data_IF_972525574859
#
_entry.id   IF_972525574859
#
_cell.length_a   1.000
_cell.length_b   1.000
_cell.length_c   1.000
_cell.angle_alpha   90.00
_cell.angle_beta   90.00
_cell.angle_gamma   90.00
#
_symmetry.space_group_name_H-M   'P 1'
#
loop_
_entity.id
_entity.type
_entity.pdbx_description
1 polymer ?
#
# COMPACT_ATOMS: atom_id res chain seq x y z
N UNK A 1 26.34 20.81 11.35
CA UNK A 1 25.11 19.80 11.67
C UNK A 1 26.32 18.61 11.04
N UNK A 2 25.90 17.74 11.77
CA UNK A 2 26.95 16.21 11.55
C UNK A 2 26.47 16.02 9.89
N UNK A 3 27.82 15.49 9.27
CA UNK A 3 27.88 14.93 8.25
C UNK A 3 27.01 13.69 7.61
N UNK A 4 26.02 14.15 6.87
CA UNK A 4 25.21 12.71 6.16
C UNK A 4 26.24 11.12 6.19
N UNK A 5 27.39 11.18 5.87
CA UNK A 5 28.52 10.52 5.86
C UNK A 5 28.25 9.81 7.33
N UNK A 6 28.24 9.52 8.05
CA UNK A 6 27.89 9.45 9.48
C UNK A 6 26.77 8.67 9.94
N UNK A 7 25.51 9.29 9.33
CA UNK A 7 24.29 8.79 9.17
C UNK A 7 24.36 7.49 8.66
N UNK A 8 24.65 7.80 7.32
CA UNK A 8 25.02 6.74 6.29
C UNK A 8 25.58 5.43 6.64
N UNK A 9 27.36 5.56 7.23
CA UNK A 9 27.60 5.07 8.70
C UNK A 9 26.62 4.51 9.43
N UNK A 10 26.07 5.02 10.17
CA UNK A 10 25.09 3.87 11.27
C UNK A 10 23.91 3.69 10.83
N UNK A 11 23.12 4.00 9.96
CA UNK A 11 21.94 3.54 9.52
C UNK A 11 22.61 1.83 8.68
N UNK A 12 23.81 1.77 7.90
CA UNK A 12 24.44 1.09 7.62
C UNK A 12 24.76 -0.66 7.97
N UNK A 13 24.99 -0.35 9.69
CA UNK A 13 25.29 -1.33 10.52
C UNK A 13 24.55 -2.44 10.35
N UNK A 14 24.85 -3.59 9.70
CA UNK A 14 23.89 -4.47 10.54
C UNK A 14 24.52 -5.18 11.45
N UNK A 15 23.65 -5.89 12.14
CA UNK A 15 23.71 -6.46 13.15
C UNK A 15 23.63 -5.33 14.46
N UNK A 16 23.21 -4.43 14.55
CA UNK A 16 22.86 -3.22 15.51
C UNK A 16 21.39 -3.29 15.12
N UNK A 17 21.14 -3.44 16.20
CA UNK A 17 19.54 -3.37 16.21
C UNK A 17 18.69 -1.73 16.13
N UNK A 18 17.81 -1.71 15.55
CA UNK A 18 17.15 -0.22 15.60
C UNK A 18 16.92 0.21 16.85
N UNK A 19 16.87 -0.30 18.02
CA UNK A 19 16.59 0.68 19.03
C UNK A 19 18.00 0.65 19.83
N UNK A 20 19.11 -0.31 19.35
CA UNK A 20 20.26 0.50 19.98
C UNK A 20 20.79 1.27 18.90
N UNK A 21 20.83 1.55 17.63
CA UNK A 21 21.22 3.10 16.94
C UNK A 21 20.19 4.34 17.57
N UNK A 22 18.74 3.60 17.83
CA UNK A 22 18.22 4.97 19.27
C UNK A 22 18.56 5.46 20.32
N UNK A 23 19.40 4.24 20.48
CA UNK A 23 20.07 4.10 22.06
C UNK A 23 21.52 5.12 22.06
N UNK A 24 21.99 4.55 21.51
CA UNK A 24 23.60 5.61 20.76
C UNK A 24 23.31 7.16 20.35
N UNK A 25 22.29 7.36 19.69
CA UNK A 25 22.21 8.76 18.84
C UNK A 25 21.38 9.31 20.32
N UNK A 26 20.44 8.74 21.11
CA UNK A 26 19.98 9.77 22.40
C UNK A 26 20.91 9.47 23.41
N UNK A 27 22.29 8.73 23.46
CA UNK A 27 23.61 9.34 24.08
C UNK A 27 24.21 10.50 23.76
N UNK A 28 24.69 10.00 22.35
CA UNK A 28 25.76 11.38 21.64
C UNK A 28 25.40 12.57 21.20
N UNK A 29 23.72 12.24 20.87
CA UNK A 29 23.06 13.49 20.15
C UNK A 29 23.09 13.54 18.75
N UNK A 30 23.96 13.09 17.85
CA UNK A 30 23.88 12.75 16.41
C UNK A 30 25.45 11.79 16.41
N UNK A 31 25.50 11.54 14.89
CA UNK A 31 26.14 10.48 14.06
C UNK A 31 27.27 10.61 14.30
N UNK A 32 27.57 11.47 14.29
CA UNK A 32 29.31 12.15 14.28
C UNK A 32 29.92 11.92 15.44
N UNK A 33 29.28 13.06 16.19
CA UNK A 33 29.87 12.59 17.61
C UNK A 33 29.60 10.85 18.17
N UNK A 34 28.73 10.13 17.92
CA UNK A 34 29.04 9.06 18.42
C UNK A 34 29.95 7.93 17.17
N UNK A 35 30.52 8.57 16.23
CA UNK A 35 31.27 7.73 15.22
C UNK A 35 32.77 7.95 15.88
N UNK A 36 32.72 9.49 16.46
CA UNK A 36 34.14 9.71 17.51
C UNK A 36 34.34 9.44 18.92
N UNK A 37 33.33 8.94 19.30
CA UNK A 37 33.41 8.61 20.69
C UNK A 37 34.62 7.41 21.15
N UNK A 38 35.28 7.66 22.25
CA UNK A 38 36.00 6.78 22.58
C UNK A 38 36.09 5.62 22.60
N UNK A 39 36.45 4.87 22.57
CA UNK A 39 37.22 2.88 22.39
C UNK A 39 36.51 2.73 23.70
N UNK A 40 36.13 1.71 23.29
CA UNK A 40 35.01 0.83 24.94
C UNK A 40 33.86 1.53 25.43
N UNK A 41 33.50 2.67 24.63
CA UNK A 41 32.74 3.30 25.20
C UNK A 41 30.79 2.47 24.63
N UNK A 42 30.73 1.82 23.55
CA UNK A 42 29.96 1.41 22.95
C UNK A 42 29.01 0.35 23.85
N UNK A 43 29.85 -0.34 24.80
CA UNK A 43 29.67 -1.59 25.33
C UNK A 43 28.74 -0.84 26.56
N UNK A 44 28.96 0.30 27.38
CA UNK A 44 28.59 0.76 28.12
C UNK A 44 27.38 1.24 27.94
N UNK A 45 26.63 1.45 26.84
CA UNK A 45 25.49 2.37 27.09
C UNK A 45 24.23 1.10 27.24
N UNK A 46 23.43 1.57 27.67
CA UNK A 46 21.91 0.54 27.86
C UNK A 46 21.45 0.23 26.68
N UNK A 47 21.59 -1.03 26.05
CA UNK A 47 20.48 -1.36 24.92
C UNK A 47 21.86 -1.64 23.56
N UNK A 48 22.69 -1.34 23.94
CA UNK A 48 23.60 -2.01 23.14
C UNK A 48 24.62 -3.17 23.14
N UNK A 49 24.10 -4.33 22.94
CA UNK A 49 24.73 -5.94 22.96
C UNK A 49 26.26 -5.70 22.57
N UNK A 50 27.11 -6.49 23.17
CA UNK A 50 28.41 -6.59 23.05
C UNK A 50 28.93 -6.31 21.60
N UNK A 51 28.11 -7.85 20.62
CA UNK A 51 28.33 -7.99 19.30
C UNK A 51 28.09 -6.58 18.73
N UNK A 52 26.79 -5.92 18.96
CA UNK A 52 26.48 -4.38 18.19
C UNK A 52 27.69 -2.96 18.81
N UNK A 53 27.98 -3.31 19.59
CA UNK A 53 29.21 -2.50 20.30
C UNK A 53 30.55 -3.62 19.59
N UNK A 54 30.88 -4.10 19.04
CA UNK A 54 32.25 -4.26 18.36
C UNK A 54 31.80 -3.44 16.61
N UNK A 55 30.70 -4.04 16.65
CA UNK A 55 30.33 -3.91 14.85
C UNK A 55 30.18 -2.21 14.95
N UNK A 56 29.45 -1.50 16.05
CA UNK A 56 29.92 0.14 16.18
C UNK A 56 31.47 0.34 16.35
N UNK A 57 32.47 -0.36 16.70
CA UNK A 57 34.35 -0.24 16.85
C UNK A 57 34.96 -0.09 16.21
N UNK A 58 34.27 -0.95 15.15
CA UNK A 58 35.01 -1.63 13.57
C UNK A 58 35.40 0.22 12.69
N UNK A 59 34.07 0.75 13.05
CA UNK A 59 33.68 2.21 12.47
C UNK A 59 33.99 2.20 10.98
N UNK A 60 33.57 1.20 10.26
CA UNK A 60 33.53 0.54 8.69
C UNK A 60 32.57 1.69 7.84
N UNK A 61 33.66 2.21 6.78
CA UNK A 61 33.42 2.96 5.91
C UNK A 61 32.96 2.46 5.11
N UNK A 62 33.86 1.40 4.72
CA UNK A 62 33.63 1.37 3.40
C UNK A 62 32.44 1.15 2.46
N UNK A 63 31.25 0.68 2.98
CA UNK A 63 29.79 1.21 2.18
C UNK A 63 29.21 2.78 2.51
N UNK A 64 29.68 3.41 2.81
CA UNK A 64 29.13 4.47 2.89
C UNK A 64 29.11 5.12 1.43
N UNK A 65 30.64 5.14 0.46
CA UNK A 65 30.48 6.06 -0.64
C UNK A 65 29.33 5.34 -1.88
N UNK A 66 29.58 3.76 -1.67
CA UNK A 66 28.61 3.13 -2.51
C UNK A 66 27.21 3.46 -2.00
N UNK A 67 26.41 3.86 -1.27
CA UNK A 67 25.12 3.43 -0.55
C UNK A 67 25.08 4.82 -1.14
N UNK A 68 25.87 6.13 -0.94
CA UNK A 68 25.35 7.75 -1.49
C UNK A 68 25.65 7.19 -2.86
N UNK A 69 26.59 6.95 -3.55
CA UNK A 69 26.13 6.70 -5.21
C UNK A 69 24.75 6.08 -5.62
N UNK A 70 24.61 4.55 -4.85
CA UNK A 70 23.47 3.64 -5.22
C UNK A 70 21.79 4.74 -5.03
N UNK A 71 22.32 6.09 -4.01
CA UNK A 71 20.79 6.71 -3.51
C UNK A 71 20.83 7.56 -5.32
N UNK A 72 22.17 7.98 -5.35
CA UNK A 72 21.98 9.16 -6.65
C UNK A 72 21.53 8.43 -8.05
N UNK A 73 22.29 7.52 -7.94
CA UNK A 73 21.69 6.50 -8.98
C UNK A 73 20.21 6.04 -9.17
N UNK A 74 19.31 5.73 -8.08
CA UNK A 74 18.06 5.46 -8.11
C UNK A 74 17.11 6.70 -7.87
N UNK A 75 17.62 7.99 -7.69
CA UNK A 75 16.98 8.69 -7.29
C UNK A 75 16.32 9.08 -5.99
N UNK A 76 17.05 8.39 -4.74
CA UNK A 76 16.91 8.54 -3.09
C UNK A 76 17.44 9.33 -2.82
N UNK A 77 16.33 10.11 -1.86
CA UNK A 77 17.07 11.41 -0.90
C UNK A 77 17.24 10.53 0.75
N UNK A 78 18.83 10.44 1.07
CA UNK A 78 18.51 9.98 2.56
C UNK A 78 18.43 11.17 3.58
N UNK A 79 16.87 10.95 4.09
CA UNK A 79 16.94 12.04 5.09
C UNK A 79 17.22 11.90 6.88
N UNK A 80 17.66 12.39 7.69
CA UNK A 80 18.55 12.13 8.54
C UNK A 80 17.37 12.59 9.70
N UNK A 81 17.65 12.08 10.96
CA UNK A 81 16.80 12.29 12.48
C UNK A 81 17.03 14.10 12.38
N UNK A 82 17.94 14.65 11.83
CA UNK A 82 18.54 16.18 12.03
C UNK A 82 17.82 17.11 11.31
N UNK A 83 17.35 16.70 9.97
CA UNK A 83 16.61 17.04 8.84
C UNK A 83 15.34 17.79 9.10
N UNK A 84 15.11 19.14 8.66
CA UNK A 84 13.65 19.64 8.81
C UNK A 84 12.85 18.52 8.04
N UNK A 85 13.01 17.65 6.89
CA UNK A 85 11.99 16.80 6.14
C UNK A 85 11.78 15.73 6.74
N UNK A 86 12.38 15.56 8.05
CA UNK A 86 12.08 14.34 9.17
C UNK A 86 11.11 14.18 9.66
N UNK A 87 9.88 13.59 9.79
CA UNK A 87 8.73 13.47 10.07
C UNK A 87 8.63 13.76 11.67
N UNK A 88 8.39 14.36 12.30
CA UNK A 88 8.54 15.21 13.81
C UNK A 88 8.02 13.57 14.60
N UNK A 89 6.42 12.96 13.90
CA UNK A 89 6.04 12.08 14.74
C UNK A 89 7.07 11.00 14.48
N UNK A 90 7.38 10.57 13.62
CA UNK A 90 8.49 9.05 13.35
C UNK A 90 9.41 9.75 14.43
N UNK A 91 10.22 11.20 14.56
CA UNK A 91 11.70 10.88 15.43
C UNK A 91 11.22 10.71 16.99
N UNK A 92 9.94 10.35 17.19
CA UNK A 92 9.43 10.67 18.80
C UNK A 92 8.75 9.02 19.19
N UNK A 93 8.89 8.23 17.80
CA UNK A 93 9.04 6.87 18.17
C UNK A 93 10.24 6.19 19.08
N UNK A 94 9.36 4.78 19.48
CA UNK A 94 10.67 4.36 20.56
C UNK A 94 12.10 4.07 19.55
N UNK A 95 12.26 3.76 18.88
CA UNK A 95 12.97 3.63 17.91
C UNK A 95 13.30 4.01 16.26
N UNK A 96 13.15 5.14 16.48
CA UNK A 96 13.49 5.68 15.35
C UNK A 96 14.51 5.58 14.29
N UNK A 97 14.48 5.48 13.54
CA UNK A 97 15.35 5.14 12.22
C UNK A 97 16.25 6.38 11.87
N UNK A 98 17.42 6.32 12.09
CA UNK A 98 18.93 7.22 11.90
C UNK A 98 18.46 7.98 10.61
N UNK A 99 18.06 7.46 9.27
CA UNK A 99 18.13 7.91 7.98
C UNK A 99 17.14 7.11 7.85
N UNK A 100 16.24 8.35 7.16
CA UNK A 100 15.33 7.34 6.48
C UNK A 100 15.12 7.45 4.83
N UNK A 101 15.27 6.70 3.70
CA UNK A 101 15.57 6.77 2.24
C UNK A 101 14.45 6.78 1.67
N UNK A 102 14.31 7.87 0.91
CA UNK A 102 13.34 8.38 0.15
C UNK A 102 12.75 8.90 -0.78
N UNK A 103 12.06 8.04 -2.22
CA UNK A 103 12.16 8.17 -3.16
C UNK A 103 10.43 9.02 -3.69
N UNK A 104 10.33 9.44 -4.56
CA UNK A 104 8.97 10.35 -4.55
C UNK A 104 8.96 11.54 -4.38
N UNK A 105 7.82 12.29 -3.74
CA UNK A 105 7.55 13.29 -3.29
C UNK A 105 6.77 13.28 -1.93
N UNK A 106 7.74 13.47 -0.82
CA UNK A 106 7.56 13.16 0.32
C UNK A 106 6.51 14.51 0.93
N UNK A 107 5.53 14.44 1.30
CA UNK A 107 4.31 15.46 2.36
C UNK A 107 5.27 15.69 3.36
N UNK A 108 4.85 16.74 4.40
CA UNK A 108 5.02 17.67 5.22
C UNK A 108 3.71 16.31 6.20
N UNK A 109 4.51 15.58 6.40
CA UNK A 109 3.60 14.28 7.23
C UNK A 109 2.81 14.29 8.13
N UNK A 110 3.28 15.55 9.28
CA UNK A 110 3.00 16.29 10.42
C UNK A 110 1.70 17.05 10.25
N UNK A 111 1.42 17.42 9.24
CA UNK A 111 0.34 17.90 8.50
C UNK A 111 -0.68 17.57 8.43
N UNK A 112 -0.82 16.62 7.62
CA UNK A 112 -1.38 14.75 7.31
C UNK A 112 -2.10 14.20 8.34
N UNK A 113 -3.50 14.20 7.67
CA UNK A 113 -4.20 12.47 8.47
C UNK A 113 -3.90 11.73 7.85
N UNK A 114 -2.46 11.15 8.15
CA UNK A 114 -2.19 9.96 7.66
C UNK A 114 -2.30 8.80 8.28
N UNK A 115 -3.04 8.07 7.43
CA UNK A 115 -4.01 6.68 8.09
C UNK A 115 -3.23 5.03 7.15
N UNK A 116 -2.96 4.36 8.42
CA UNK A 116 -2.36 3.18 7.67
C UNK A 116 -3.63 2.37 7.19
N UNK A 117 -3.58 1.44 6.29
CA UNK A 117 -4.79 0.42 6.02
C UNK A 117 -4.11 -0.17 5.51
N UNK A 118 -3.90 -1.73 6.81
CA UNK A 118 -3.51 -2.95 6.77
C UNK A 118 -4.04 -4.05 6.59
N UNK A 119 -3.99 -5.17 6.86
CA UNK A 119 -4.36 -6.51 6.38
C UNK A 119 -3.43 -7.54 5.85
N UNK A 120 -4.26 -8.73 6.15
CA UNK A 120 -4.12 -10.02 5.50
C UNK A 120 -3.52 -9.70 3.81
N UNK A 121 -2.19 -10.80 3.86
CA UNK A 121 -2.05 -11.21 2.40
C UNK A 121 -2.71 -11.66 1.47
N UNK A 122 -3.44 -12.01 2.45
CA UNK A 122 -4.71 -13.64 1.94
C UNK A 122 -6.06 -12.84 1.52
N UNK A 123 -6.48 -11.88 1.26
CA UNK A 123 -7.46 -11.03 1.27
C UNK A 123 -8.45 -11.70 0.53
N UNK A 124 -9.63 -11.81 1.40
CA UNK A 124 -11.00 -12.29 0.56
C UNK A 124 -11.35 -11.10 -0.46
N UNK A 125 -11.98 -11.61 -1.27
CA UNK A 125 -12.79 -10.35 -2.28
C UNK A 125 -13.45 -9.59 -1.92
N UNK A 126 -14.07 -9.55 -0.81
CA UNK A 126 -14.55 -8.57 0.67
C UNK A 126 -13.48 -7.15 1.06
N UNK A 127 -12.30 -8.37 1.52
CA UNK A 127 -11.05 -7.17 2.34
C UNK A 127 -10.68 -6.82 0.79
N UNK A 128 -10.27 -6.98 -0.20
CA UNK A 128 -10.06 -6.80 -1.25
C UNK A 128 -10.47 -5.06 -1.34
N UNK A 129 -12.11 -5.09 -1.54
CA UNK A 129 -13.13 -3.74 -2.20
C UNK A 129 -12.73 -3.02 -0.88
N UNK A 130 -13.10 -3.31 0.21
CA UNK A 130 -13.44 -3.02 1.52
C UNK A 130 -11.56 -2.28 1.58
N UNK A 131 -11.09 -2.78 1.38
CA UNK A 131 -9.51 -1.85 1.55
C UNK A 131 -9.14 -0.80 0.49
N UNK A 132 -9.31 -1.04 -0.93
CA UNK A 132 -9.29 -0.34 -1.86
C UNK A 132 -10.48 0.68 -1.58
N UNK A 133 -11.46 0.98 -1.34
CA UNK A 133 -12.60 1.84 -0.94
C UNK A 133 -12.45 2.77 0.47
N UNK A 134 -12.05 1.43 1.06
CA UNK A 134 -11.56 2.80 2.27
C UNK A 134 -10.43 3.65 2.11
N UNK A 135 -8.97 3.43 1.84
CA UNK A 135 -8.54 3.88 1.10
C UNK A 135 -9.02 5.09 0.46
N UNK A 136 -9.74 4.73 -1.02
CA UNK A 136 -10.44 6.05 -1.83
C UNK A 136 -11.34 6.91 -0.75
N UNK A 137 -11.94 6.28 0.14
CA UNK A 137 -12.85 7.36 1.04
C UNK A 137 -11.83 8.24 2.00
N UNK A 138 -10.43 7.85 2.42
CA UNK A 138 -9.71 8.56 3.27
C UNK A 138 -9.27 9.69 2.59
N UNK A 139 -8.46 9.30 1.23
CA UNK A 139 -8.35 10.55 0.36
C UNK A 139 -9.15 11.35 0.05
N UNK A 140 -10.54 11.20 -0.26
CA UNK A 140 -11.85 12.44 -0.86
C UNK A 140 -11.92 13.29 0.50
N UNK A 141 -12.17 12.41 1.65
CA UNK A 141 -12.26 12.94 2.77
C UNK A 141 -10.88 14.09 3.48
N UNK A 142 -9.63 13.87 2.72
CA UNK A 142 -8.69 14.85 3.06
C UNK A 142 -7.89 14.31 3.44
N UNK A 143 -7.71 12.81 3.88
CA UNK A 143 -6.31 12.07 4.73
C UNK A 143 -5.73 11.58 3.40
N UNK A 144 -4.40 11.23 4.06
CA UNK A 144 -3.53 10.37 2.75
C UNK A 144 -3.38 8.91 3.64
N UNK A 145 -3.11 8.22 2.44
CA UNK A 145 -2.65 6.48 2.83
C UNK A 145 -1.32 5.81 3.45
N UNK A 146 -0.66 5.43 4.40
CA UNK A 146 0.10 4.62 4.16
C UNK A 146 0.14 2.91 4.01
N UNK A 147 0.62 2.66 3.05
CA UNK A 147 0.80 1.22 3.09
C UNK A 147 2.49 0.40 2.93
N UNK A 148 2.21 -1.11 3.40
CA UNK A 148 3.14 -1.66 3.48
C UNK A 148 3.57 -2.11 1.92
N UNK A 149 2.97 -1.73 0.98
CA UNK A 149 2.45 -2.46 -0.60
C UNK A 149 2.61 -4.05 -0.68
N UNK A 150 2.70 -4.37 0.26
CA UNK A 150 2.92 -6.23 0.11
C UNK A 150 1.25 -6.63 -0.47
N UNK A 151 1.34 -8.01 -0.94
CA UNK A 151 -0.08 -8.00 -1.64
C UNK A 151 -1.43 -7.96 -0.45
N UNK A 152 -1.77 -8.11 -1.30
CA UNK A 152 -3.69 -8.24 -0.49
C UNK A 152 -3.88 -7.26 -0.13
N UNK A 153 -4.80 -6.71 1.13
CA UNK A 153 -4.92 -5.40 1.86
C UNK A 153 -4.14 -3.94 1.17
N UNK A 154 -2.94 -4.24 2.01
CA UNK A 154 -1.81 -3.34 1.80
C UNK A 154 -1.74 -2.74 0.07
N UNK A 155 -2.07 -4.09 -0.89
CA UNK A 155 -1.96 -3.28 -2.30
C UNK A 155 -3.28 -2.84 -2.53
N UNK A 156 -4.52 -3.38 -2.17
CA UNK A 156 -5.53 -2.63 -2.19
C UNK A 156 -5.41 -1.42 -2.09
N UNK A 157 -5.58 -1.03 -0.47
CA UNK A 157 -5.36 0.20 -0.23
C UNK A 157 -4.84 1.36 -0.83
N UNK A 158 -3.49 0.82 -1.44
CA UNK A 158 -2.60 1.81 -2.17
C UNK A 158 -3.11 2.17 -3.73
N UNK A 159 -3.83 1.39 -4.10
CA UNK A 159 -4.37 1.49 -4.80
C UNK A 159 -5.62 1.97 -4.64
N UNK A 160 -6.87 1.86 -4.26
CA UNK A 160 -7.64 2.78 -3.75
C UNK A 160 -7.89 4.38 -3.80
N UNK A 161 -6.27 4.44 -2.89
CA UNK A 161 -5.60 5.65 -2.94
C UNK A 161 -5.51 6.57 -4.31
N UNK A 162 -4.42 5.35 -4.92
CA UNK A 162 -4.17 6.44 -6.75
C UNK A 162 -5.15 6.42 -7.31
N UNK A 163 -6.10 5.42 -7.42
CA UNK A 163 -7.70 5.88 -8.19
C UNK A 163 -8.29 6.70 -7.28
N UNK A 164 -8.11 7.13 -6.31
CA UNK A 164 -8.86 8.70 -5.99
C UNK A 164 -8.26 9.39 -6.33
N UNK A 165 -6.94 9.51 -7.03
CA UNK A 165 -6.11 10.73 -7.51
C UNK A 165 -5.15 11.28 -5.90
N UNK A 166 -5.03 10.24 -4.93
CA UNK A 166 -4.76 11.35 -3.54
C UNK A 166 -3.27 10.61 -3.47
N UNK A 167 -2.81 10.89 -2.07
CA UNK A 167 -1.11 10.89 -2.17
C UNK A 167 -1.40 9.76 -1.04
N UNK A 168 -0.73 8.39 -1.46
CA UNK A 168 0.27 7.61 -0.87
C UNK A 168 1.49 7.14 -0.30
N UNK A 169 2.07 6.85 1.27
CA UNK A 169 3.21 6.69 1.02
C UNK A 169 3.41 5.04 1.38
N UNK A 170 4.32 4.75 0.67
CA UNK A 170 4.77 3.07 0.45
C UNK A 170 5.90 3.20 1.78
N UNK A 171 5.78 2.40 3.02
CA UNK A 171 6.75 2.19 3.46
C UNK A 171 7.08 0.36 3.37
N UNK A 172 8.70 0.42 2.79
CA UNK A 172 9.28 -0.91 2.66
C UNK A 172 10.11 -1.59 3.42
N UNK A 173 9.87 -2.59 3.50
CA UNK A 173 10.65 -4.22 4.27
C UNK A 173 11.76 -4.04 3.94
N UNK A 174 12.38 -3.62 2.60
CA UNK A 174 13.63 -3.62 1.83
C UNK A 174 14.28 -2.82 1.59
N UNK A 175 15.21 -2.65 0.98
CA UNK A 175 15.97 -1.25 -0.21
C UNK A 175 15.40 -1.39 -1.13
N UNK A 176 15.05 0.05 -1.77
CA UNK A 176 14.56 0.56 -2.90
C UNK A 176 14.59 0.03 -4.33
N UNK A 177 16.01 -0.92 -3.95
CA UNK A 177 16.22 -1.80 -5.37
C UNK A 177 15.71 -2.69 -5.24
N UNK A 178 15.61 -3.69 -4.38
CA UNK A 178 14.96 -4.53 -4.38
C UNK A 178 13.33 -4.67 -4.78
N UNK A 179 13.20 -3.62 -4.93
CA UNK A 179 11.37 -3.16 -4.72
C UNK A 179 11.06 -2.69 -6.71
N UNK A 180 10.49 -4.45 -7.47
CA UNK A 180 10.35 -3.75 -8.56
C UNK A 180 9.33 -4.01 -8.99
N UNK A 181 8.03 -3.22 -8.57
CA UNK A 181 6.40 -3.69 -8.60
C UNK A 181 6.51 -2.18 -9.21
N UNK A 182 5.29 -2.51 -9.94
CA UNK A 182 4.53 -1.65 -10.65
C UNK A 182 3.93 -0.26 -9.43
N UNK A 183 2.77 -1.26 -8.57
CA UNK A 183 2.58 0.07 -8.01
C UNK A 183 3.10 0.95 -7.35
N UNK A 184 4.59 0.02 -6.72
CA UNK A 184 5.50 1.00 -6.49
C UNK A 184 5.65 2.41 -7.03
N UNK A 185 6.29 1.98 -8.50
CA UNK A 185 6.75 3.19 -9.05
C UNK A 185 5.19 4.18 -9.26
N UNK A 186 3.90 3.70 -9.73
CA UNK A 186 2.80 4.47 -9.55
C UNK A 186 2.60 5.79 -7.89
N UNK A 187 2.99 5.26 -6.81
CA UNK A 187 2.81 5.34 -5.77
C UNK A 187 3.85 6.94 -5.48
N UNK A 188 4.91 7.14 -6.15
CA UNK A 188 6.29 7.58 -6.15
C UNK A 188 5.73 9.09 -6.82
N UNK A 189 4.37 8.66 -8.26
CA UNK A 189 4.47 9.36 -9.00
C UNK A 189 3.53 11.03 -7.96
N UNK A 190 2.74 10.64 -7.21
CA UNK A 190 2.16 11.60 -6.37
C UNK A 190 2.36 11.80 -4.63
N UNK A 191 3.09 10.60 -4.55
CA UNK A 191 3.63 10.38 -3.03
C UNK A 191 4.93 9.82 -3.00
N UNK A 192 5.23 9.04 -1.65
CA UNK A 192 7.02 8.54 -1.75
C UNK A 192 7.14 6.76 -1.25
N UNK A 193 7.73 6.45 -1.34
CA UNK A 193 8.57 5.38 -0.89
C UNK A 193 9.66 5.68 0.04
N UNK A 194 9.39 4.87 1.36
CA UNK A 194 10.21 5.06 2.70
C UNK A 194 10.80 3.89 2.61
N UNK A 195 12.55 3.99 2.96
CA UNK A 195 13.19 2.21 4.11
C UNK A 195 13.92 2.77 4.83
N UNK A 196 14.01 2.05 5.81
CA UNK A 196 15.15 2.27 6.58
C UNK A 196 16.15 2.31 6.00
N UNK A 197 16.15 1.04 4.66
CA UNK A 197 17.60 -0.12 4.41
C UNK A 197 17.42 0.84 3.55
N UNK A 198 19.21 0.92 3.59
CA UNK A 198 20.22 1.50 2.48
C UNK A 198 19.92 0.82 0.96
N UNK A 199 19.98 1.36 -0.01
CA UNK A 199 20.33 0.57 -1.38
C UNK A 199 21.45 -0.41 -1.16
N UNK A 200 20.71 -1.71 -1.87
CA UNK A 200 22.38 -2.55 -1.48
C UNK A 200 22.07 -3.66 -0.79
N UNK A 201 21.08 -3.57 0.03
CA UNK A 201 20.64 -4.73 1.51
C UNK A 201 19.61 -5.38 0.90
N UNK A 202 19.96 -6.58 1.51
CA UNK A 202 19.62 -7.46 1.32
C UNK A 202 18.23 -7.71 1.75
N UNK A 203 17.12 -8.57 1.74
CA UNK A 203 15.99 -8.60 2.17
C UNK A 203 15.58 -9.91 3.27
N UNK A 204 15.92 -9.37 4.83
CA UNK A 204 15.15 -10.15 5.97
C UNK A 204 13.68 -10.28 6.24
N UNK A 205 13.28 -11.19 6.54
CA UNK A 205 12.49 -11.39 7.34
C UNK A 205 11.53 -10.08 8.36
N UNK A 206 12.89 -10.31 9.50
CA UNK A 206 12.87 -9.09 10.18
C UNK A 206 12.88 -7.82 10.12
N UNK A 207 13.03 -7.39 8.60
CA UNK A 207 13.32 -5.81 8.06
C UNK A 207 11.25 -6.08 8.16
N UNK A 208 10.21 -6.71 7.47
CA UNK A 208 9.27 -6.43 7.39
C UNK A 208 8.36 -6.33 8.51
N UNK A 209 8.77 -7.05 9.86
CA UNK A 209 8.38 -6.53 11.34
C UNK A 209 8.73 -5.32 11.77
N UNK A 210 10.33 -5.28 11.59
CA UNK A 210 10.91 -4.10 12.13
C UNK A 210 10.30 -2.70 11.17
N UNK A 211 10.05 -3.03 10.01
CA UNK A 211 8.98 -1.28 9.35
C UNK A 211 7.71 -1.24 9.91
N UNK A 212 7.42 -1.78 10.40
CA UNK A 212 5.67 -2.10 11.28
C UNK A 212 5.52 -0.48 12.15
N UNK A 213 7.34 -0.43 12.82
CA UNK A 213 7.12 0.65 13.87
C UNK A 213 7.05 2.22 13.15
N UNK A 214 7.86 1.78 11.94
CA UNK A 214 8.04 3.16 11.06
C UNK A 214 6.85 3.34 10.10
N UNK A 215 5.67 2.41 9.93
CA UNK A 215 4.30 2.97 8.96
C UNK A 215 3.24 3.04 10.26
N UNK A 216 3.49 2.76 11.47
CA UNK A 216 2.36 3.22 13.25
C UNK A 216 2.92 5.03 12.96
N UNK A 217 4.63 4.70 12.99
CA UNK A 217 4.88 6.15 13.67
C UNK A 217 4.62 6.92 12.83
N UNK A 218 4.26 7.21 11.10
CA UNK A 218 4.03 7.28 10.38
C UNK A 218 2.45 8.18 10.16
N UNK A 219 2.27 7.28 10.80
CA UNK A 219 0.14 7.21 10.87
C UNK A 219 0.03 7.67 12.19
N UNK A 220 -1.39 8.63 12.14
CA UNK A 220 -2.12 9.02 13.31
C UNK A 220 -2.93 7.96 13.83
N UNK A 221 -3.63 6.92 12.44
CA UNK A 221 -4.39 6.02 13.42
C UNK A 221 -4.33 4.31 11.79
N UNK A 222 -4.72 3.56 12.61
CA UNK A 222 -4.24 2.45 11.86
C UNK A 222 -6.03 1.27 11.21
N UNK A 223 -6.33 1.62 10.27
CA UNK A 223 -6.93 0.33 10.26
C UNK A 223 -6.99 -0.90 9.63
N UNK A 224 -7.62 -1.78 10.31
CA UNK A 224 -7.07 -3.38 10.18
C UNK A 224 -8.54 -3.87 9.52
N UNK A 225 -8.30 -4.03 7.65
CA UNK A 225 -9.50 -4.60 7.00
C UNK A 225 -9.78 -6.08 7.07
N UNK A 226 -8.92 -6.74 7.32
CA UNK A 226 -9.18 -8.23 7.78
C UNK A 226 -8.06 -9.21 7.55
N UNK A 227 -8.00 -9.61 9.11
CA UNK A 227 -6.56 -10.64 9.91
C UNK A 227 -7.44 -11.40 10.25
N UNK A 228 -6.77 -12.75 10.32
CA UNK A 228 -6.70 -14.06 10.81
C UNK A 228 -6.22 -13.89 11.59
N UNK A 229 -6.61 -14.63 12.88
CA UNK A 229 -6.22 -14.85 14.59
C UNK A 229 -4.62 -14.78 14.62
N UNK A 230 -3.95 -15.50 13.45
CA UNK A 230 -2.49 -15.29 14.03
C UNK A 230 -1.73 -14.52 12.47
N UNK A 231 -1.99 -13.32 12.43
CA UNK A 231 -2.00 -12.53 11.29
C UNK A 231 -0.73 -11.31 11.50
N UNK A 232 0.53 -11.13 10.96
CA UNK A 232 1.21 -10.13 10.74
C UNK A 232 0.55 -8.54 11.15
N UNK A 233 -0.87 -8.60 10.68
CA UNK A 233 -1.41 -7.52 10.70
C UNK A 233 -2.04 -6.82 11.79
N UNK A 234 -2.10 -8.08 13.19
CA UNK A 234 -2.33 -7.91 14.34
C UNK A 234 -1.21 -7.35 14.91
N UNK A 235 -0.13 -7.77 14.81
CA UNK A 235 1.09 -7.65 15.43
C UNK A 235 1.43 -6.26 14.61
N UNK A 236 1.12 -5.61 13.85
CA UNK A 236 1.11 -4.20 13.49
C UNK A 236 0.25 -3.60 14.54
N UNK A 237 -1.15 -3.68 14.49
CA UNK A 237 -2.63 -2.89 15.47
C UNK A 237 -1.82 -3.29 16.72
N UNK A 238 -0.58 -3.94 17.60
CA UNK A 238 -0.14 -4.38 18.69
C UNK A 238 1.17 -3.31 18.32
N UNK A 239 2.02 -3.46 17.60
CA UNK A 239 2.97 -1.93 17.66
C UNK A 239 2.29 -1.07 17.72
N UNK A 240 1.12 -0.53 16.64
CA UNK A 240 0.50 1.21 16.66
C UNK A 240 -0.48 1.33 17.88
N UNK A 241 -1.26 0.43 18.82
CA UNK A 241 -1.31 0.58 19.85
C UNK A 241 -0.15 0.92 20.83
N UNK A 242 0.49 0.33 20.62
CA UNK A 242 2.25 0.42 21.95
C UNK A 242 2.47 2.33 21.54
N UNK A 243 2.60 2.37 20.61
CA UNK A 243 2.74 3.88 19.82
C UNK A 243 1.25 5.08 20.35
N UNK A 244 0.51 4.36 20.58
CA UNK A 244 -0.78 5.40 21.28
C UNK A 244 -1.64 5.79 20.00
N UNK A 245 -1.63 4.81 18.87
CA UNK A 245 -2.22 5.47 17.56
C UNK A 245 -3.72 4.70 17.90
N UNK A 246 -4.50 5.40 17.11
CA UNK A 246 -5.96 4.77 17.44
C UNK A 246 -6.11 3.71 16.35
N UNK A 247 -6.74 2.45 16.65
CA UNK A 247 -6.99 1.46 16.20
C UNK A 247 -8.63 1.31 15.74
N UNK A 248 -8.54 1.23 14.42
CA UNK A 248 -10.23 1.30 13.44
C UNK A 248 -9.90 -0.65 13.04
N UNK A 249 -10.98 -1.31 12.94
CA UNK A 249 -11.60 -2.64 12.11
C UNK A 249 -12.64 -2.41 11.58
N UNK A 250 -12.27 -3.33 10.78
CA UNK A 250 -13.70 -3.44 9.35
C UNK A 250 -14.34 -4.29 10.09
N UNK A 251 -15.65 -4.58 10.28
CA UNK A 251 -16.61 -5.78 10.55
C UNK A 251 -16.59 -6.22 9.13
N UNK A 252 -16.51 -7.74 9.98
CA UNK A 252 -16.87 -8.67 8.79
C UNK A 252 -17.53 -10.20 9.62
N UNK A 253 -18.02 -11.02 8.96
CA UNK A 253 -18.57 -12.45 9.13
C UNK A 253 -17.98 -12.87 10.74
N UNK A 254 -18.64 -13.63 11.55
CA UNK A 254 -18.25 -13.81 13.00
C UNK A 254 -17.37 -14.99 12.24
N UNK A 255 -18.23 -16.27 11.33
CA UNK A 255 -17.82 -17.33 10.90
C UNK A 255 -16.90 -16.98 10.01
N UNK A 256 -16.52 -16.12 9.80
CA UNK A 256 -15.10 -16.41 8.63
C UNK A 256 -13.69 -15.67 9.11
N UNK A 257 -12.38 -17.14 8.66
CA UNK A 257 -11.25 -17.31 9.22
C UNK A 257 -10.57 -15.56 9.19
N UNK A 258 -11.27 -14.82 8.27
CA UNK A 258 -9.92 -13.39 8.11
C UNK A 258 -10.59 -12.63 8.62
N UNK A 259 -12.24 -12.73 9.81
CA UNK A 259 -12.77 -11.43 9.92
C UNK A 259 -12.51 -11.81 12.18
N UNK A 260 -11.39 -13.02 12.00
CA UNK A 260 -11.48 -13.52 13.63
C UNK A 260 -10.22 -12.01 14.39
N UNK A 261 -9.69 -11.91 13.72
CA UNK A 261 -8.48 -10.84 14.33
C UNK A 261 -8.85 -9.62 14.37
N UNK A 262 -9.97 -9.09 13.62
CA UNK A 262 -10.44 -7.90 13.67
C UNK A 262 -11.85 -7.56 14.54
N UNK A 263 -12.35 -8.82 14.50
CA UNK A 263 -13.32 -9.29 16.04
C UNK A 263 -12.88 -9.05 17.08
N UNK A 264 -11.88 -9.75 17.04
CA UNK A 264 -10.97 -9.08 18.42
C UNK A 264 -10.66 -8.21 18.95
N UNK A 265 -10.00 -7.78 17.44
CA UNK A 265 -9.63 -5.61 18.27
C UNK A 265 -10.80 -4.98 18.49
N UNK A 266 -11.96 -5.77 17.63
CA UNK A 266 -13.46 -4.36 18.33
C UNK A 266 -13.59 -5.16 19.87
N UNK A 267 -13.32 -6.07 20.17
CA UNK A 267 -13.66 -6.80 21.74
C UNK A 267 -12.57 -6.24 22.04
N UNK A 268 -11.28 -5.58 21.66
CA UNK A 268 -10.23 -5.13 22.75
C UNK A 268 -10.76 -3.31 22.81
N UNK A 269 -11.79 -3.07 22.28
CA UNK A 269 -12.10 -1.46 22.08
C UNK A 269 -11.47 -1.10 20.75
N UNK A 270 -11.40 -1.79 19.58
CA UNK A 270 -11.06 -0.95 18.51
C UNK A 270 -11.97 -0.60 17.48
N UNK A 271 -12.66 0.74 17.56
CA UNK A 271 -13.64 1.82 16.81
C UNK A 271 -14.01 0.57 15.67
N UNK A 272 -15.26 -0.31 15.25
CA UNK A 272 -15.47 -0.43 14.07
C UNK A 272 -15.93 0.40 13.16
N UNK A 273 -15.71 0.33 11.79
CA UNK A 273 -15.65 1.58 10.75
C UNK A 273 -16.40 0.73 9.46
N UNK A 274 -16.85 1.89 8.63
CA UNK A 274 -17.14 1.34 7.18
C UNK A 274 -16.77 2.27 6.42
N UNK A 275 -16.63 3.15 6.68
CA UNK A 275 -16.59 4.26 5.68
C UNK A 275 -15.35 5.02 6.16
N UNK A 276 -14.35 5.74 5.28
CA UNK A 276 -13.26 6.99 5.55
C UNK A 276 -13.71 7.64 6.14
N UNK A 277 -14.91 8.28 6.30
CA UNK A 277 -14.99 9.38 7.17
C UNK A 277 -15.28 8.46 9.44
N UNK A 278 -15.55 7.81 8.95
CA UNK A 278 -15.48 6.92 10.56
C UNK A 278 -14.21 6.81 11.01
N UNK A 279 -13.54 7.18 10.05
CA UNK A 279 -11.93 6.74 10.95
C UNK A 279 -11.06 8.54 10.48
N UNK A 280 -11.46 9.04 9.73
CA UNK A 280 -10.66 10.52 9.66
C UNK A 280 -11.97 11.37 10.65
N UNK A 281 -13.11 11.16 11.13
CA UNK A 281 -14.01 11.91 12.40
C UNK A 281 -13.33 12.46 14.05
N UNK A 282 -12.20 11.17 13.68
CA UNK A 282 -11.48 11.02 15.21
C UNK A 282 -10.57 12.38 15.04
N UNK A 283 -10.13 12.70 13.71
CA UNK A 283 -8.50 13.27 14.05
C UNK A 283 -9.17 15.08 13.14
N UNK A 284 -10.51 15.47 13.52
CA UNK A 284 -10.78 16.31 12.85
C UNK A 284 -10.44 17.82 13.28
N UNK A 285 -10.57 17.50 14.79
CA UNK A 285 -9.72 18.80 15.66
C UNK A 285 -8.29 18.91 15.58
N UNK A 286 -7.90 17.83 15.02
CA UNK A 286 -6.07 18.23 15.16
C UNK A 286 -6.05 18.61 13.96
N UNK A 287 -6.19 18.68 12.47
CA UNK A 287 -6.51 18.39 11.43
C UNK A 287 -7.59 19.83 10.69
N UNK A 288 -7.80 20.64 11.38
CA UNK A 288 -8.99 22.11 11.25
C UNK A 288 -8.90 22.20 9.72
N UNK A 289 -9.83 22.45 8.87
CA UNK A 289 -10.05 22.65 7.94
C UNK A 289 -9.01 21.75 6.73
N UNK A 290 -8.81 20.83 6.82
CA UNK A 290 -8.19 19.96 6.17
C UNK A 290 -9.44 18.44 5.52
N UNK A 291 -10.14 18.27 6.42
CA UNK A 291 -10.63 17.51 7.05
C UNK A 291 -11.99 17.66 6.53
N UNK A 292 -12.92 16.82 5.67
CA UNK A 292 -14.42 17.54 5.45
C UNK A 292 -14.72 15.65 4.71
N UNK A 293 -16.07 15.68 5.71
CA UNK A 293 -17.01 14.71 5.15
C UNK A 293 -17.15 14.71 3.34
N UNK A 294 -16.65 13.77 2.52
CA UNK A 294 -17.22 14.18 1.23
C UNK A 294 -18.74 13.46 0.46
N UNK A 295 -19.45 14.42 -0.06
CA UNK A 295 -20.72 13.88 -0.55
C UNK A 295 -20.30 12.17 -0.54
N UNK A 296 -21.21 11.54 -0.49
CA UNK A 296 -21.57 10.15 -0.94
C UNK A 296 -21.38 9.65 -2.55
N UNK A 297 -20.38 9.80 -3.36
CA UNK A 297 -20.16 9.25 -4.53
C UNK A 297 -20.83 7.80 -4.38
N UNK A 298 -22.12 8.69 -5.46
CA UNK A 298 -23.06 7.16 -5.45
C UNK A 298 -22.16 5.85 -6.60
N UNK A 299 -21.89 5.28 -5.57
CA UNK A 299 -21.15 3.91 -6.50
C UNK A 299 -22.30 3.60 -7.30
N UNK A 300 -21.79 3.20 -8.68
CA UNK A 300 -22.72 3.00 -9.25
C UNK A 300 -23.33 1.55 -9.17
N UNK A 301 -24.66 1.48 -8.42
CA UNK A 301 -25.33 0.09 -7.89
C UNK A 301 -25.44 -0.62 -8.81
N UNK A 302 -25.11 -1.29 -9.01
CA UNK A 302 -25.29 -2.35 -10.03
C UNK A 302 -26.78 -3.33 -9.02
N UNK A 303 -28.08 -3.18 -9.88
CA UNK A 303 -28.65 -3.72 -9.62
C UNK A 303 -29.74 -3.28 -8.86
N UNK A 304 -30.76 -1.86 -9.47
CA UNK A 304 -32.07 -1.34 -9.14
C UNK A 304 -32.90 -2.03 -10.84
N UNK A 305 -33.68 -3.17 -10.71
CA UNK A 305 -34.63 -3.42 -12.16
C UNK A 305 -35.97 -2.30 -11.87
N UNK A 306 -36.03 -1.56 -13.09
CA UNK A 306 -37.00 -0.82 -13.13
C UNK A 306 -37.66 -1.42 -14.32
N UNK A 307 -38.77 -1.57 -14.37
CA UNK A 307 -39.69 -2.28 -15.46
C UNK A 307 -40.80 -0.70 -15.39
N UNK A 308 -40.69 -0.79 -17.01
CA UNK A 308 -41.71 -0.05 -17.55
C UNK A 308 -41.95 1.55 -17.10
N UNK A 309 -42.13 2.37 -17.90
CA UNK A 309 -43.02 3.36 -19.19
C UNK A 309 -42.76 4.28 -19.88
N UNK A 310 -43.30 3.65 -21.06
CA UNK A 310 -43.26 4.60 -22.22
C UNK A 310 -43.44 5.81 -22.83
N UNK A 311 -42.62 6.41 -23.95
CA UNK A 311 -42.49 7.35 -24.93
C UNK A 311 -42.26 8.26 -24.53
N UNK A 312 -40.99 8.69 -25.43
CA UNK A 312 -41.32 9.67 -26.63
C UNK A 312 -39.54 10.64 -27.30
N UNK A 313 -39.15 10.08 -28.21
CA UNK A 313 -38.43 10.56 -28.81
C UNK A 313 -38.79 12.34 -29.43
N UNK A 314 -38.40 13.17 -29.19
CA UNK A 314 -37.72 13.94 -30.86
C UNK A 314 -36.70 14.29 -30.93
N UNK A 315 -36.00 14.45 -32.34
CA UNK A 315 -34.29 14.61 -33.07
C UNK A 315 -34.31 16.15 -33.11
N UNK A 316 -32.62 16.12 -33.14
CA UNK A 316 -32.42 16.95 -34.00
C UNK A 316 -31.02 18.25 -33.08
N UNK A 317 -29.89 17.99 -33.17
CA UNK A 317 -29.12 19.22 -33.69
C UNK A 317 -27.52 18.83 -33.79
N UNK A 318 -27.33 18.89 -35.04
CA UNK A 318 -25.59 18.42 -35.40
C UNK A 318 -25.02 20.02 -34.42
N UNK A 319 -23.56 19.45 -34.25
CA UNK A 319 -22.71 20.49 -34.32
C UNK A 319 -21.44 20.71 -32.95
N UNK A 320 -20.20 20.43 -32.97
CA UNK A 320 -19.18 20.91 -32.29
C UNK A 320 -18.18 19.84 -31.90
N UNK A 321 -17.15 19.83 -32.43
CA UNK A 321 -15.15 19.09 -32.50
C UNK A 321 -14.89 19.73 -31.61
N UNK A 322 -14.51 19.46 -30.84
CA UNK A 322 -13.78 19.76 -29.70
C UNK A 322 -12.48 18.93 -29.33
N UNK A 323 -11.23 18.49 -30.01
CA UNK A 323 -10.00 17.87 -29.27
C UNK A 323 -9.80 18.12 -27.61
N UNK A 324 -10.04 16.67 -27.15
CA UNK A 324 -9.46 16.52 -25.89
C UNK A 324 -8.25 15.41 -25.73
N UNK A 325 -7.28 15.66 -24.89
CA UNK A 325 -6.36 15.04 -25.64
C UNK A 325 -5.97 13.62 -25.08
N UNK A 326 -5.80 12.82 -25.09
CA UNK A 326 -5.03 10.94 -25.19
C UNK A 326 -4.58 11.28 -23.96
N UNK A 327 -6.16 9.97 -23.30
CA UNK A 327 -5.41 9.41 -21.92
C UNK A 327 -4.97 8.01 -22.34
N UNK A 328 -3.72 7.57 -22.01
CA UNK A 328 -3.26 6.34 -22.70
C UNK A 328 -3.70 5.54 -22.70
N UNK A 329 -3.86 4.72 -24.02
CA UNK A 329 -4.46 3.43 -24.65
C UNK A 329 -3.36 2.41 -23.88
N UNK A 330 -3.53 1.94 -23.25
CA UNK A 330 -3.25 0.49 -22.39
C UNK A 330 -3.12 -0.68 -24.16
N UNK A 331 -2.37 -1.23 -24.82
CA UNK A 331 -2.46 -1.35 -26.05
C UNK A 331 -3.22 -2.82 -25.79
N UNK A 332 -4.33 -3.18 -26.53
CA UNK A 332 -5.54 -4.09 -26.73
C UNK A 332 -4.44 -4.94 -27.41
N UNK A 333 -4.03 -5.49 -28.01
CA UNK A 333 -2.94 -5.97 -28.82
C UNK A 333 -1.94 -6.78 -27.79
N UNK A 334 -1.39 -6.03 -26.73
CA UNK A 334 -0.90 -6.78 -25.53
C UNK A 334 -1.49 -7.46 -24.47
N UNK A 335 -2.69 -7.20 -24.36
CA UNK A 335 -3.79 -7.81 -23.44
C UNK A 335 -4.03 -9.36 -24.50
N UNK A 336 -3.94 -9.27 -25.31
CA UNK A 336 -4.27 -10.03 -26.04
C UNK A 336 -3.42 -11.17 -26.46
N UNK A 337 -2.22 -11.03 -26.68
CA UNK A 337 -1.10 -11.60 -26.63
C UNK A 337 -0.65 -11.96 -25.41
N UNK A 338 -1.28 -11.97 -24.51
CA UNK A 338 -1.21 -12.36 -22.96
C UNK A 338 -2.37 -14.01 -22.91
N UNK A 339 -3.06 -14.34 -23.87
CA UNK A 339 -4.15 -15.30 -23.67
C UNK A 339 -3.65 -16.44 -24.58
N UNK A 340 -4.23 -17.30 -23.45
CA UNK A 340 -4.20 -18.55 -23.81
C UNK A 340 -4.45 -19.14 -25.33
N UNK A 341 -3.87 -20.03 -26.56
CA UNK A 341 -5.11 -20.72 -27.56
C UNK A 341 -6.15 -20.58 -27.14
N UNK A 342 -6.58 -21.61 -26.16
CA UNK A 342 -7.45 -22.20 -25.86
C UNK A 342 -9.22 -20.52 -25.41
N UNK A 343 -8.18 -19.99 -24.34
CA UNK A 343 -8.78 -18.60 -24.66
C UNK A 343 -9.43 -17.60 -25.49
N UNK A 344 -8.56 -17.88 -26.43
CA UNK A 344 -8.28 -16.62 -27.82
C UNK A 344 -9.45 -17.54 -28.54
N UNK A 345 -9.50 -18.95 -28.94
CA UNK A 345 -10.73 -19.57 -29.48
C UNK A 345 -12.19 -19.42 -28.95
N UNK A 346 -11.98 -19.43 -27.53
CA UNK A 346 -13.77 -18.96 -26.92
C UNK A 346 -13.86 -17.51 -27.12
N UNK A 347 -12.78 -16.37 -27.04
CA UNK A 347 -13.74 -15.22 -27.43
C UNK A 347 -13.87 -14.85 -28.89
N UNK A 348 -12.83 -15.75 -29.18
CA UNK A 348 -13.52 -15.77 -31.15
C UNK A 348 -14.93 -16.59 -31.45
N UNK A 349 -15.25 -17.47 -30.68
CA UNK A 349 -16.50 -18.28 -30.45
C UNK A 349 -17.36 -17.37 -30.36
N UNK A 350 -17.44 -16.23 -28.90
CA UNK A 350 -18.42 -15.35 -28.86
C UNK A 350 -18.17 -14.24 -29.44
N UNK A 351 -17.13 -13.74 -30.03
CA UNK A 351 -17.46 -12.18 -31.05
C UNK A 351 -17.80 -13.06 -32.26
N UNK A 352 -18.25 -13.79 -32.92
CA UNK A 352 -19.13 -14.25 -33.78
C UNK A 352 -20.57 -14.94 -33.56
N UNK A 353 -20.98 -14.70 -32.18
CA UNK A 353 -22.29 -14.36 -31.80
C UNK A 353 -22.72 -15.23 -30.75
N UNK A 354 -21.97 -16.62 -30.43
CA UNK A 354 -22.14 -17.76 -29.55
C UNK A 354 -22.49 -16.80 -28.45
N UNK A 355 -23.67 -17.01 -27.77
CA UNK A 355 -23.60 -16.31 -26.67
C UNK A 355 -24.59 -17.51 -25.36
N UNK A 356 -24.81 -18.42 -25.79
CA UNK A 356 -24.62 -19.61 -24.63
C UNK A 356 -23.13 -20.59 -24.20
N UNK A 357 -23.56 -21.14 -23.14
CA UNK A 357 -22.32 -21.65 -23.06
C UNK A 357 -21.97 -22.51 -23.99
N UNK A 358 -23.27 -23.21 -24.20
CA UNK A 358 -23.05 -24.57 -24.77
C UNK A 358 -22.60 -24.75 -26.52
N UNK A 359 -22.77 -23.21 -27.07
CA UNK A 359 -23.05 -22.75 -28.53
C UNK A 359 -21.17 -22.34 -28.10
N UNK A 360 -20.66 -22.20 -26.61
CA UNK A 360 -19.42 -22.23 -26.83
C UNK A 360 -18.82 -23.34 -27.13
N UNK A 361 -18.82 -24.58 -26.06
CA UNK A 361 -18.24 -25.76 -26.15
C UNK A 361 -18.51 -26.30 -27.86
N UNK A 362 -19.79 -26.03 -28.36
CA UNK A 362 -20.07 -26.69 -29.73
C UNK A 362 -19.06 -25.51 -30.98
N UNK A 363 -18.79 -25.11 -30.37
CA UNK A 363 -18.02 -24.15 -31.53
C UNK A 363 -16.50 -23.93 -31.50
N UNK A 364 -16.06 -24.53 -30.22
CA UNK A 364 -14.68 -24.50 -29.84
C UNK A 364 -14.25 -25.77 -29.63
N UNK A 365 -15.00 -27.00 -29.65
CA UNK A 365 -14.45 -28.32 -30.06
C UNK A 365 -13.91 -28.75 -28.01
N UNK A 366 -13.83 -27.90 -27.43
CA UNK A 366 -13.31 -27.94 -26.01
C UNK A 366 -14.10 -28.94 -25.50
N UNK A 367 -13.62 -29.71 -24.93
CA UNK A 367 -14.26 -30.27 -23.56
C UNK A 367 -15.21 -29.19 -22.40
N UNK A 368 -16.46 -29.64 -21.83
CA UNK A 368 -16.84 -28.66 -20.95
C UNK A 368 -16.18 -28.33 -19.84
N UNK A 369 -15.60 -29.04 -19.14
CA UNK A 369 -15.00 -29.03 -18.13
C UNK A 369 -13.42 -27.62 -18.17
N UNK A 370 -12.80 -27.91 -19.73
CA UNK A 370 -12.04 -27.15 -19.70
C UNK A 370 -12.41 -25.90 -20.07
N UNK A 371 -13.75 -25.48 -20.77
CA UNK A 371 -14.67 -23.99 -21.25
C UNK A 371 -14.90 -23.71 -20.33
N UNK A 372 -15.47 -24.24 -19.37
CA UNK A 372 -15.95 -23.87 -18.01
C UNK A 372 -15.03 -22.94 -16.96
N UNK A 373 -13.80 -23.62 -16.86
CA UNK A 373 -12.56 -23.43 -16.50
C UNK A 373 -12.25 -21.78 -17.41
N UNK A 374 -12.16 -21.58 -18.35
CA UNK A 374 -11.47 -20.82 -18.72
C UNK A 374 -12.39 -19.86 -18.72
N UNK A 375 -13.50 -19.44 -19.09
CA UNK A 375 -14.36 -18.93 -18.98
C UNK A 375 -14.44 -18.23 -17.58
N UNK A 376 -14.29 -18.71 -16.44
CA UNK A 376 -13.92 -18.26 -15.25
C UNK A 376 -12.58 -17.45 -15.69
N UNK A 377 -12.00 -17.79 -15.83
CA UNK A 377 -10.46 -17.08 -16.08
C UNK A 377 -10.38 -15.32 -16.97
N UNK A 378 -11.49 -15.84 -18.06
CA UNK A 378 -11.79 -14.81 -18.78
C UNK A 378 -12.17 -13.84 -17.98
N UNK A 379 -13.48 -13.94 -17.29
CA UNK A 379 -14.25 -13.34 -16.50
C UNK A 379 -13.63 -12.68 -15.33
N UNK A 380 -12.51 -13.14 -14.88
CA UNK A 380 -11.66 -12.52 -13.68
C UNK A 380 -11.30 -11.57 -14.55
N UNK A 381 -10.00 -11.95 -15.64
CA UNK A 381 -9.56 -10.83 -16.68
C UNK A 381 -10.50 -9.60 -16.87
N UNK A 382 -11.84 -10.07 -17.37
CA UNK A 382 -13.14 -8.72 -17.67
C UNK A 382 -13.02 -8.93 -19.26
N UNK A 383 -12.70 -10.14 -19.80
CA UNK A 383 -12.80 -9.66 -21.29
C UNK A 383 -14.50 -9.95 -21.57
N UNK A 384 -15.12 -10.85 -20.74
CA UNK A 384 -16.55 -11.32 -20.62
C UNK A 384 -17.10 -11.46 -19.78
N UNK A 385 -18.63 -11.38 -19.67
CA UNK A 385 -19.40 -11.40 -18.80
C UNK A 385 -20.43 -12.65 -18.68
N UNK A 386 -21.14 -12.77 -17.52
CA UNK A 386 -22.19 -13.97 -17.59
C UNK A 386 -22.87 -13.44 -17.57
N UNK A 387 -24.16 -13.80 -17.77
CA UNK A 387 -25.41 -13.41 -17.85
C UNK A 387 -26.86 -14.36 -17.31
N UNK A 388 -27.75 -14.17 -16.52
CA UNK A 388 -28.32 -15.18 -16.20
C UNK A 388 -28.42 -16.42 -17.24
N UNK A 389 -29.33 -17.43 -16.74
CA UNK A 389 -29.44 -18.49 -18.09
C UNK A 389 -28.29 -18.84 -19.02
N UNK A 390 -26.98 -19.08 -18.11
CA UNK A 390 -25.91 -19.39 -18.78
C UNK A 390 -25.18 -18.84 -20.63
N UNK A 391 -25.80 -17.69 -20.31
CA UNK A 391 -25.41 -16.80 -21.45
C UNK A 391 -24.05 -16.15 -20.95
N UNK A 392 -22.96 -15.57 -22.36
CA UNK A 392 -22.17 -15.03 -22.09
C UNK A 392 -22.00 -13.81 -22.93
N UNK A 393 -21.61 -12.57 -22.66
CA UNK A 393 -21.17 -11.67 -23.37
C UNK A 393 -19.52 -11.29 -23.71
N UNK A 394 -19.16 -10.65 -24.47
CA UNK A 394 -17.71 -9.98 -24.53
C UNK A 394 -18.45 -8.54 -23.28
N UNK A 395 -17.41 -7.99 -22.67
CA UNK A 395 -17.11 -6.71 -22.03
C UNK A 395 -17.15 -5.34 -23.32
N UNK A 396 -18.47 -5.00 -23.17
CA UNK A 396 -17.69 -3.84 -24.58
C UNK A 396 -17.13 -2.35 -23.92
N UNK A 397 -17.11 -2.25 -22.98
CA UNK A 397 -15.85 -1.21 -22.18
C UNK A 397 -14.62 -1.78 -22.57
N UNK A 398 -14.30 -2.34 -23.62
CA UNK A 398 -13.13 -2.61 -24.28
C UNK A 398 -13.07 -2.79 -25.83
N UNK A 399 -14.08 -2.47 -26.53
CA UNK A 399 -14.11 -1.79 -28.07
C UNK A 399 -13.26 -0.72 -28.03
#
# INVERSE_FOLDING_TARGET
MASIKYWVWLSAQTGVSPAAKAALLRHYGDAETAFFAPAGEFGRIKGISAGGAAVLESRDMSRVEDILAGCRQLDIRPVTMQDADYPERLRNIFAPPAVIYVKGKLPELDDEAAIAVIGTRKASPYGLKMGSRLAGEIVRCGGIVISGLTSGIDAAAARGALLADGVCIGVLGTSHDMEKGSLARDVCVKGALISEYPPGTQPLRSHFRDRNRISAGLSVGVTVVEAPEKSGALLFAAEANDQGKEIFAVPGNADAPNSAGTIALMQEGAKPVRTGWDILCEFADLFPGKLRQAEAAEMPENGKNHAETGEKEPEGAKKGIDKEKSRGYIDLKEQLARLSEEQLKIISAIDKGASHIDDVIENTGLSTPKVLAQLTVLEIKGFIRREPGKRISLNTAKK
#
